data_IF_617038841006
#
_entry.id   IF_617038841006
#
_cell.length_a   1.000
_cell.length_b   1.000
_cell.length_c   1.000
_cell.angle_alpha   90.00
_cell.angle_beta   90.00
_cell.angle_gamma   90.00
#
_symmetry.space_group_name_H-M   'P 1'
#
loop_
_entity.id
_entity.type
_entity.pdbx_description
1 polymer ?
#
# COMPACT_ATOMS: atom_id res chain seq x y z
N UNK A 1 -14.53 16.21 19.39
CA UNK A 1 -14.44 15.88 17.70
C UNK A 1 -12.60 15.28 17.41
N UNK A 2 -12.81 14.21 17.59
CA UNK A 2 -11.35 13.98 16.86
C UNK A 2 -10.78 13.89 15.84
N UNK A 3 -9.55 14.95 15.61
CA UNK A 3 -9.95 15.79 14.08
C UNK A 3 -8.91 13.67 13.22
N UNK A 4 -10.10 13.10 12.71
CA UNK A 4 -9.61 12.14 11.54
C UNK A 4 -8.08 12.09 11.25
N UNK A 5 -6.92 11.82 11.88
CA UNK A 5 -6.14 12.32 11.61
C UNK A 5 -5.51 11.28 10.11
N UNK A 6 -6.13 11.83 8.76
CA UNK A 6 -5.73 11.16 7.21
C UNK A 6 -4.30 10.84 7.00
N UNK A 7 -3.66 9.93 6.79
CA UNK A 7 -2.25 9.41 6.60
C UNK A 7 -2.69 9.57 4.86
N UNK A 8 -3.22 9.47 4.10
CA UNK A 8 -3.52 10.15 2.74
C UNK A 8 -4.36 9.35 1.90
N UNK A 9 -4.96 9.01 0.68
CA UNK A 9 -5.57 8.84 -0.46
C UNK A 9 -4.67 7.86 -1.18
N UNK A 10 -6.02 6.89 -1.61
CA UNK A 10 -5.52 6.14 -2.52
C UNK A 10 -6.91 6.26 -3.78
N UNK A 11 -6.84 5.98 -5.14
CA UNK A 11 -7.68 5.83 -5.63
C UNK A 11 -7.73 4.40 -6.39
N UNK A 12 -8.87 3.81 -6.28
CA UNK A 12 -9.35 2.20 -6.83
C UNK A 12 -9.84 2.13 -8.29
N UNK A 13 -9.55 1.29 -8.71
CA UNK A 13 -9.89 0.96 -10.12
C UNK A 13 -11.19 1.58 -10.94
N UNK A 14 -12.35 1.91 -10.07
CA UNK A 14 -13.13 2.41 -10.61
C UNK A 14 -13.29 4.18 -10.34
N UNK A 15 -12.58 4.71 -10.19
CA UNK A 15 -11.92 5.70 -9.44
C UNK A 15 -12.61 6.42 -8.09
N UNK A 16 -13.13 5.62 -7.68
CA UNK A 16 -13.49 6.13 -6.24
C UNK A 16 -11.94 6.65 -5.42
N UNK A 17 -12.21 7.36 -4.74
CA UNK A 17 -11.12 7.90 -3.71
C UNK A 17 -11.47 7.07 -2.55
N UNK A 18 -10.52 6.67 -1.51
CA UNK A 18 -10.52 5.97 -0.18
C UNK A 18 -9.44 7.03 0.73
N UNK A 19 -9.62 6.95 1.38
CA UNK A 19 -8.62 7.83 2.41
C UNK A 19 -7.99 6.42 3.09
N UNK A 20 -7.00 7.04 3.52
CA UNK A 20 -5.68 6.00 4.28
C UNK A 20 -5.98 6.94 5.54
N UNK A 21 -6.35 6.06 7.07
CA UNK A 21 -6.38 6.62 8.18
C UNK A 21 -5.34 6.45 8.91
N UNK A 22 -4.28 5.44 8.79
CA UNK A 22 -2.94 5.42 9.15
C UNK A 22 -2.48 4.08 8.85
N UNK A 23 -1.15 3.50 9.23
CA UNK A 23 -0.50 2.81 9.45
C UNK A 23 -0.23 1.96 10.32
N UNK A 24 -0.27 0.39 10.38
CA UNK A 24 -0.05 -0.70 11.42
C UNK A 24 1.20 -1.59 11.01
N UNK A 25 1.72 -2.06 11.81
CA UNK A 25 3.27 -3.10 11.76
C UNK A 25 2.81 -4.10 12.12
N UNK A 26 2.53 -5.36 11.77
CA UNK A 26 1.94 -6.72 11.90
C UNK A 26 3.04 -7.62 11.04
N UNK A 27 3.73 -8.68 11.61
CA UNK A 27 3.93 -9.72 11.00
C UNK A 27 5.34 -9.42 10.02
N UNK A 28 5.79 -8.82 10.65
CA UNK A 28 6.80 -8.35 9.78
C UNK A 28 6.23 -7.10 8.31
N UNK A 29 5.61 -6.75 8.37
CA UNK A 29 4.84 -6.11 7.14
C UNK A 29 4.54 -5.36 7.69
N UNK A 30 3.90 -4.62 6.71
CA UNK A 30 3.07 -2.67 7.18
C UNK A 30 2.22 -2.50 6.21
N UNK A 31 0.98 -1.96 7.31
CA UNK A 31 -0.43 -2.36 6.14
C UNK A 31 -0.80 -0.98 6.53
N UNK A 32 -1.61 -0.58 5.62
CA UNK A 32 -2.38 0.96 5.35
C UNK A 32 -4.07 0.30 5.84
N UNK A 33 -4.56 1.19 7.16
CA UNK A 33 -5.58 1.13 7.40
C UNK A 33 -6.44 2.06 5.93
N UNK A 34 -7.38 0.94 5.27
CA UNK A 34 -8.16 2.24 4.42
C UNK A 34 -9.46 2.03 4.70
N UNK A 35 -10.32 3.19 4.87
CA UNK A 35 -11.82 3.55 4.96
C UNK A 35 -12.32 2.90 4.15
N UNK A 36 -13.24 1.72 4.16
CA UNK A 36 -14.39 1.60 3.32
C UNK A 36 -15.43 1.79 2.89
N UNK A 37 -16.33 1.69 2.29
CA UNK A 37 -17.48 2.13 1.91
C UNK A 37 -18.65 1.74 2.71
N UNK A 38 -18.31 0.34 3.37
CA UNK A 38 -19.08 -0.43 4.48
C UNK A 38 -18.43 -1.04 5.72
N UNK A 39 -17.31 -1.23 5.45
CA UNK A 39 -16.09 -1.79 6.57
C UNK A 39 -14.65 -1.47 5.83
N UNK A 40 -14.34 -0.65 6.95
CA UNK A 40 -12.82 -0.45 6.78
C UNK A 40 -12.07 -1.87 6.82
N UNK A 41 -10.78 -1.89 5.86
CA UNK A 41 -10.04 -2.77 5.54
C UNK A 41 -8.43 -2.82 6.38
N UNK A 42 -7.38 -3.36 6.05
CA UNK A 42 -6.30 -3.31 6.37
C UNK A 42 -5.55 -4.10 5.30
N UNK A 43 -4.79 -3.22 4.31
CA UNK A 43 -3.94 -4.14 3.35
C UNK A 43 -2.71 -3.17 3.17
N UNK A 44 -1.53 -4.40 2.81
CA UNK A 44 0.35 -3.75 2.06
C UNK A 44 -0.28 -2.94 0.99
N UNK A 45 0.75 -1.89 0.80
CA UNK A 45 0.89 -0.99 -0.35
C UNK A 45 1.12 -2.10 -1.66
N UNK A 46 1.64 -3.24 -1.52
CA UNK A 46 1.80 -3.72 -2.51
C UNK A 46 0.69 -4.63 -2.58
N UNK A 47 -0.10 -5.42 -1.90
CA UNK A 47 -1.54 -6.19 -2.25
C UNK A 47 -2.27 -4.61 -3.15
N UNK A 48 -2.36 -3.34 -3.05
CA UNK A 48 -3.25 -2.13 -3.47
C UNK A 48 -2.78 -2.29 -4.49
N UNK A 49 -1.59 -2.15 -4.56
CA UNK A 49 -0.72 -1.92 -6.58
C UNK A 49 -1.03 -3.08 -7.19
N UNK A 50 -1.07 -3.75 -6.80
CA UNK A 50 -1.60 -5.37 -7.50
C UNK A 50 -3.18 -5.23 -7.70
N UNK A 51 -4.09 -4.94 -6.76
CA UNK A 51 -5.35 -5.00 -7.04
C UNK A 51 -5.74 -3.84 -7.97
N UNK A 52 -4.84 -3.09 -8.43
CA UNK A 52 -5.30 -1.89 -9.11
C UNK A 52 -5.28 -0.11 -8.51
N UNK A 53 -4.96 -0.19 -7.01
CA UNK A 53 -5.20 0.83 -6.57
C UNK A 53 -3.81 1.59 -6.77
N UNK A 54 -3.84 2.88 -6.77
CA UNK A 54 -2.77 3.98 -7.23
C UNK A 54 -3.15 4.97 -5.74
N UNK A 55 -1.95 5.53 -5.86
CA UNK A 55 -1.80 6.80 -4.38
C UNK A 55 -2.23 8.18 -5.14
N UNK A 56 -3.12 8.73 -4.59
CA UNK A 56 -3.18 9.79 -5.23
C UNK A 56 -2.60 11.44 -4.53
N UNK A 57 -2.72 11.43 -2.97
CA UNK A 57 -2.43 11.73 -2.15
C UNK A 57 -1.58 11.53 -0.95
N UNK A 58 -0.63 11.09 -0.16
CA UNK A 58 -0.32 11.12 1.04
C UNK A 58 0.67 11.67 1.71
N UNK A 59 0.72 11.25 3.24
CA UNK A 59 2.05 12.31 4.24
C UNK A 59 3.16 11.30 3.80
N UNK A 60 4.68 12.03 3.38
CA UNK A 60 5.56 11.77 3.28
C UNK A 60 5.72 10.19 3.76
N UNK A 61 5.66 9.54 4.79
CA UNK A 61 5.75 7.77 5.71
C UNK A 61 5.00 7.14 4.30
N UNK A 62 3.60 7.60 3.88
CA UNK A 62 3.35 6.52 3.32
C UNK A 62 3.91 6.03 1.90
N UNK A 63 3.97 7.84 1.49
CA UNK A 63 4.47 8.19 0.53
C UNK A 63 5.73 6.99 0.04
N UNK A 64 6.70 7.16 0.95
CA UNK A 64 7.63 6.32 0.99
C UNK A 64 7.33 5.15 0.65
N UNK A 65 6.54 4.31 1.31
CA UNK A 65 5.91 2.93 1.28
C UNK A 65 5.61 2.80 0.22
N UNK A 66 5.23 3.32 -0.49
CA UNK A 66 4.30 3.18 -1.80
C UNK A 66 5.59 3.38 -3.00
N UNK A 67 6.12 4.21 -3.06
CA UNK A 67 7.10 4.46 -3.98
C UNK A 67 8.12 2.82 -3.84
N UNK A 68 8.42 2.51 -2.65
CA UNK A 68 9.54 0.93 -2.25
C UNK A 68 8.56 0.18 -2.93
N UNK A 69 7.38 0.16 -3.03
CA UNK A 69 6.38 -0.92 -3.60
C UNK A 69 6.77 -0.63 -5.54
N UNK A 70 6.39 0.26 -5.60
CA UNK A 70 6.78 1.00 -7.30
C UNK A 70 8.00 0.83 -7.85
N UNK A 71 9.17 1.18 -7.05
CA UNK A 71 10.55 0.86 -7.31
C UNK A 71 11.38 -0.67 -7.26
N UNK A 72 10.74 -1.84 -6.12
CA UNK A 72 11.04 -2.70 -5.87
C UNK A 72 10.37 -3.72 -6.64
N UNK A 73 9.39 -3.34 -7.07
CA UNK A 73 8.65 -4.24 -8.24
C UNK A 73 9.43 -4.41 -9.59
N UNK A 74 10.08 -3.02 -10.14
CA UNK A 74 10.50 -2.82 -10.80
C UNK A 74 12.28 -3.58 -10.88
N UNK A 75 12.98 -3.86 -9.78
CA UNK A 75 13.81 -4.80 -9.09
C UNK A 75 13.19 -6.22 -8.65
N UNK A 76 12.32 -7.07 -8.98
CA UNK A 76 11.75 -7.89 -9.34
C UNK A 76 12.17 -9.09 -10.04
N UNK A 77 12.86 -8.97 -10.63
CA UNK A 77 14.15 -10.28 -11.76
C UNK A 77 15.11 -9.78 -10.98
N UNK A 78 15.65 -9.91 -9.56
CA UNK A 78 16.88 -10.99 -9.61
C UNK A 78 16.35 -11.28 -7.65
N UNK A 79 16.45 -12.69 -8.09
CA UNK A 79 16.33 -13.12 -6.43
C UNK A 79 16.17 -14.96 -6.62
N UNK A 80 15.26 -14.76 -7.43
CA UNK A 80 14.79 -16.70 -7.58
C UNK A 80 15.38 -17.12 -8.90
N UNK A 81 17.11 -17.18 -8.26
CA UNK A 81 17.87 -18.22 -9.17
C UNK A 81 19.34 -18.37 -8.24
N UNK A 82 18.79 -18.63 -6.85
CA UNK A 82 18.96 -20.12 -6.39
C UNK A 82 19.45 -20.70 -7.05
N UNK A 83 20.59 -21.17 -7.45
CA UNK A 83 20.89 -22.14 -8.54
C UNK A 83 20.03 -23.80 -8.30
N UNK A 84 19.33 -23.94 -9.23
CA UNK A 84 19.25 -25.24 -9.41
C UNK A 84 20.48 -26.05 -10.46
N UNK A 85 21.47 -26.62 -9.63
CA UNK A 85 22.66 -27.26 -9.87
C UNK A 85 22.63 -28.32 -9.60
N UNK A 86 23.06 -29.57 -10.28
CA UNK A 86 22.64 -30.92 -10.39
C UNK A 86 23.17 -31.88 -8.93
#
# INVERSE_FOLDING_TARGET
MAAQRWAGVIRRHDGKLLPVLGIDHRDNAIYLHVEGAAVDFWATPAELYRRGYRLAAAKPAVWDLWYRVMCKGVVGRNGDRAGRMK
#
